data_IF_297634760291
#
_entry.id   IF_297634760291
#
_cell.length_a   1.000
_cell.length_b   1.000
_cell.length_c   1.000
_cell.angle_alpha   90.00
_cell.angle_beta   90.00
_cell.angle_gamma   90.00
#
_symmetry.space_group_name_H-M   'P 1'
#
loop_
_entity.id
_entity.type
_entity.pdbx_description
1 polymer ?
#
# COMPACT_ATOMS: atom_id res chain seq x y z
N UNK A 1 6.28 -0.45 2.21
CA UNK A 1 6.42 -1.55 1.56
C UNK A 1 5.89 -1.80 0.49
N UNK A 2 5.49 -2.89 -0.45
CA UNK A 2 4.38 -2.74 -1.54
C UNK A 2 3.76 -4.16 -1.70
N UNK A 3 2.58 -4.19 -1.90
CA UNK A 3 1.64 -5.97 -1.82
C UNK A 3 1.38 -6.12 -2.92
N UNK A 4 1.97 -7.13 -3.39
CA UNK A 4 2.02 -7.63 -5.11
C UNK A 4 2.24 -9.26 -5.25
N UNK A 5 1.21 -9.75 -4.18
CA UNK A 5 1.02 -11.25 -4.00
C UNK A 5 -0.21 -11.47 -4.62
N UNK A 6 -1.03 -10.68 -5.08
CA UNK A 6 -2.07 -10.84 -6.02
C UNK A 6 -1.93 -11.78 -7.30
N UNK A 7 -2.94 -13.07 -7.19
CA UNK A 7 -2.27 -13.73 -8.85
C UNK A 7 -3.27 -13.63 -9.73
N UNK A 8 -3.73 -12.14 -9.68
CA UNK A 8 -4.59 -11.86 -10.56
C UNK A 8 -5.83 -12.68 -11.70
N UNK A 9 -6.85 -13.09 -10.90
CA UNK A 9 -8.22 -14.20 -10.80
C UNK A 9 -9.04 -13.32 -11.88
N UNK A 10 -9.35 -12.15 -11.79
CA UNK A 10 -9.94 -11.25 -12.56
C UNK A 10 -9.32 -11.08 -14.05
N UNK A 11 -7.97 -11.20 -14.22
CA UNK A 11 -7.23 -11.00 -15.42
C UNK A 11 -6.99 -12.26 -16.00
N UNK A 12 -6.93 -13.40 -15.83
CA UNK A 12 -7.47 -14.31 -16.53
C UNK A 12 -6.24 -15.51 -15.85
N UNK A 13 -5.73 -14.92 -14.87
CA UNK A 13 -4.39 -15.53 -14.02
C UNK A 13 -3.51 -14.77 -14.55
N UNK A 14 -3.07 -13.58 -14.98
CA UNK A 14 -1.92 -13.35 -15.21
C UNK A 14 -1.29 -12.48 -14.14
N UNK A 15 -0.23 -12.27 -14.30
CA UNK A 15 0.55 -11.51 -12.79
C UNK A 15 0.01 -9.89 -12.60
N UNK A 16 -0.63 -9.62 -12.17
CA UNK A 16 -0.87 -8.56 -11.86
C UNK A 16 0.14 -7.54 -12.08
N UNK A 17 1.46 -7.89 -11.38
CA UNK A 17 2.76 -7.36 -11.02
C UNK A 17 3.63 -6.80 -12.19
N UNK A 18 3.50 -8.02 -13.29
CA UNK A 18 4.01 -7.65 -14.94
C UNK A 18 3.55 -6.98 -15.82
N UNK A 19 1.96 -6.90 -15.46
CA UNK A 19 1.37 -5.64 -16.55
C UNK A 19 1.97 -4.88 -16.89
N UNK A 20 2.00 -4.28 -18.18
CA UNK A 20 2.97 -3.20 -18.95
C UNK A 20 2.33 -1.84 -18.04
N UNK A 21 2.83 -0.67 -17.76
CA UNK A 21 1.79 0.41 -17.88
C UNK A 21 3.33 1.40 -18.42
N UNK A 22 2.90 2.72 -19.11
CA UNK A 22 3.63 3.15 -20.49
C UNK A 22 5.04 2.36 -19.94
N UNK A 23 5.32 1.48 -20.68
CA UNK A 23 6.93 0.51 -21.22
C UNK A 23 7.58 -0.29 -19.71
N UNK A 24 6.81 -0.49 -18.73
CA UNK A 24 7.29 -1.07 -17.58
C UNK A 24 6.23 -2.04 -16.23
N UNK A 25 6.57 -2.48 -16.00
CA UNK A 25 5.99 -3.30 -15.51
C UNK A 25 5.24 -2.74 -14.02
N UNK A 26 4.14 -2.98 -13.63
CA UNK A 26 3.44 -2.71 -12.29
C UNK A 26 4.63 -2.22 -11.60
N UNK A 27 4.98 -3.33 -11.07
CA UNK A 27 5.96 -3.40 -9.72
C UNK A 27 7.15 -2.87 -10.01
N UNK A 28 7.62 -1.94 -10.86
CA UNK A 28 8.38 -1.18 -11.21
C UNK A 28 8.02 0.07 -10.35
N UNK A 29 7.13 0.62 -11.28
CA UNK A 29 6.11 1.73 -11.08
C UNK A 29 5.94 1.73 -9.63
N UNK A 30 5.68 1.30 -8.91
CA UNK A 30 5.39 1.41 -7.27
C UNK A 30 5.97 1.21 -6.96
N UNK A 31 7.40 0.41 -6.79
CA UNK A 31 8.70 0.63 -6.17
C UNK A 31 9.64 1.87 -6.99
N UNK A 32 9.19 2.73 -7.65
CA UNK A 32 9.49 4.20 -7.83
C UNK A 32 8.92 4.89 -7.26
N UNK A 33 7.52 4.68 -7.28
CA UNK A 33 6.57 5.53 -6.59
C UNK A 33 7.00 5.68 -4.80
N UNK A 34 7.36 4.78 -4.43
CA UNK A 34 7.55 4.06 -2.85
C UNK A 34 9.54 5.42 -3.27
N UNK A 35 10.31 4.74 -3.70
CA UNK A 35 11.54 5.03 -3.51
C UNK A 35 11.78 6.90 -4.24
N UNK A 36 10.90 7.41 -4.64
CA UNK A 36 11.27 8.89 -5.16
C UNK A 36 10.17 9.33 -3.82
N UNK A 37 9.46 8.95 -3.51
CA UNK A 37 8.16 9.20 -2.19
C UNK A 37 9.15 9.11 -0.57
N UNK A 38 10.58 8.96 -1.10
CA UNK A 38 12.04 9.29 0.05
C UNK A 38 10.86 7.73 1.27
N UNK A 39 10.53 6.60 0.62
CA UNK A 39 10.37 5.47 1.16
C UNK A 39 11.68 4.71 1.27
N UNK A 40 12.30 4.33 2.43
CA UNK A 40 13.17 3.44 2.58
C UNK A 40 14.19 2.81 3.36
N UNK A 41 13.92 1.42 4.03
CA UNK A 41 14.08 0.07 2.95
C UNK A 41 12.64 -0.14 2.06
N UNK A 42 13.12 -0.51 1.07
CA UNK A 42 11.84 -1.19 0.33
C UNK A 42 11.41 -2.52 0.70
N UNK A 43 10.54 -3.20 0.74
CA UNK A 43 10.00 -4.06 1.12
C UNK A 43 8.88 -4.91 0.27
N UNK A 44 8.91 -5.91 -0.29
CA UNK A 44 7.79 -6.29 -1.32
C UNK A 44 7.73 -7.70 -1.09
N UNK A 45 6.29 -7.94 -0.70
CA UNK A 45 5.32 -9.11 -0.65
C UNK A 45 5.14 -9.64 -1.90
N UNK A 46 5.59 -10.85 -2.36
CA UNK A 46 4.70 -11.30 -3.75
C UNK A 46 4.16 -12.72 -3.17
N UNK A 47 3.69 -13.38 -4.34
CA UNK A 47 2.63 -14.42 -3.73
C UNK A 47 2.57 -15.60 -4.96
N UNK A 48 1.44 -15.55 -6.02
CA UNK A 48 1.13 -16.86 -7.22
C UNK A 48 2.29 -16.24 -7.78
N UNK A 49 2.52 -15.46 -8.41
CA UNK A 49 3.43 -15.12 -9.41
C UNK A 49 5.24 -15.09 -8.73
N UNK A 50 5.56 -15.04 -7.90
CA UNK A 50 6.89 -14.45 -7.50
C UNK A 50 8.24 -14.75 -8.19
N UNK A 51 8.04 -16.18 -8.74
CA UNK A 51 9.20 -16.45 -9.73
C UNK A 51 9.35 -15.68 -10.87
N UNK A 52 8.41 -15.74 -11.00
CA UNK A 52 8.21 -14.78 -12.86
C UNK A 52 8.38 -13.56 -12.35
N UNK A 53 8.05 -13.09 -11.50
CA UNK A 53 8.30 -11.49 -10.95
C UNK A 53 9.55 -10.99 -10.78
N UNK A 54 10.61 -11.94 -10.12
CA UNK A 54 11.76 -12.09 -9.41
C UNK A 54 12.74 -11.84 -10.97
N UNK A 55 12.09 -12.97 -12.20
CA UNK A 55 12.80 -13.00 -13.27
C UNK A 55 13.13 -12.08 -14.26
N UNK A 56 11.90 -11.13 -14.40
CA UNK A 56 11.56 -10.84 -15.15
C UNK A 56 11.15 -8.72 -14.85
N UNK A 57 11.23 -8.44 -13.57
CA UNK A 57 11.42 -7.09 -13.11
C UNK A 57 12.50 -6.91 -12.08
N UNK A 58 12.56 -5.56 -12.70
CA UNK A 58 13.69 -4.94 -11.59
C UNK A 58 13.20 -4.84 -10.11
N UNK A 59 13.84 -5.27 -9.61
CA UNK A 59 13.68 -5.12 -8.19
C UNK A 59 15.32 -4.61 -7.12
N UNK A 60 15.20 -4.22 -7.80
CA UNK A 60 17.36 -3.98 -7.17
C UNK A 60 16.46 -3.05 -5.91
N UNK A 61 17.39 -3.04 -4.75
CA UNK A 61 17.34 -2.70 -3.62
C UNK A 61 16.10 -2.64 -2.71
N UNK A 62 15.37 -3.57 -3.04
CA UNK A 62 13.98 -3.88 -2.56
C UNK A 62 14.33 -5.30 -1.53
N UNK A 63 14.31 -5.53 -0.55
CA UNK A 63 13.60 -6.93 0.33
C UNK A 63 12.29 -7.49 -0.19
N UNK A 64 12.60 -8.93 -0.67
CA UNK A 64 11.60 -9.72 -1.22
C UNK A 64 10.69 -10.76 -0.13
N UNK A 65 9.53 -10.92 0.25
CA UNK A 65 9.40 -11.84 0.83
C UNK A 65 8.03 -12.83 -0.10
N UNK A 66 8.27 -13.77 0.02
CA UNK A 66 7.06 -14.22 -0.72
C UNK A 66 5.80 -15.18 0.24
N UNK A 67 4.76 -14.82 0.11
CA UNK A 67 3.28 -15.25 0.61
C UNK A 67 3.33 -16.79 -0.03
N UNK A 68 3.13 -17.42 0.97
CA UNK A 68 2.79 -18.73 0.52
C UNK A 68 1.03 -19.11 0.42
N UNK A 69 0.82 -18.17 1.28
CA UNK A 69 -1.33 -18.39 2.23
C UNK A 69 -1.05 -16.55 1.08
N UNK A 70 -1.17 -16.54 -0.02
CA UNK A 70 -2.01 -15.20 -1.15
C UNK A 70 -2.90 -15.49 -1.11
N UNK A 71 -3.96 -17.19 -1.11
CA UNK A 71 -5.00 -17.07 -1.97
C UNK A 71 -6.01 -16.73 -0.28
N UNK A 72 -5.57 -16.26 0.59
CA UNK A 72 -6.24 -15.96 1.68
C UNK A 72 -6.74 -14.40 1.61
N UNK A 73 -5.94 -13.70 0.55
CA UNK A 73 -6.05 -12.88 0.14
C UNK A 73 -5.26 -11.45 0.77
N UNK A 74 -5.59 -9.86 0.50
CA UNK A 74 -4.92 -9.18 0.88
C UNK A 74 -4.24 -8.72 2.51
N UNK A 75 -5.01 -9.63 3.07
CA UNK A 75 -4.92 -9.49 5.06
C UNK A 75 -3.83 -10.72 5.06
N UNK A 76 -3.54 -11.91 4.19
CA UNK A 76 -2.37 -12.48 4.67
C UNK A 76 -1.15 -11.79 4.48
N UNK A 77 -0.70 -11.01 2.89
CA UNK A 77 0.43 -10.24 2.25
C UNK A 77 0.55 -9.44 3.50
N UNK A 78 -0.51 -8.48 4.27
CA UNK A 78 -0.14 -7.35 5.00
C UNK A 78 0.45 -7.94 6.27
N UNK A 79 0.26 -8.97 7.04
CA UNK A 79 0.51 -9.78 8.53
C UNK A 79 1.72 -9.85 7.76
N UNK A 80 2.31 -11.07 6.32
CA UNK A 80 3.56 -11.21 6.25
C UNK A 80 4.72 -10.42 6.42
N UNK A 81 4.16 -9.45 5.27
CA UNK A 81 4.86 -7.80 5.47
C UNK A 81 5.05 -6.75 6.46
N UNK A 82 4.01 -7.09 7.55
CA UNK A 82 4.76 -6.07 8.62
C UNK A 82 5.51 -6.92 9.88
N UNK A 83 5.35 -8.27 9.50
CA UNK A 83 5.98 -9.43 10.23
C UNK A 83 7.79 -9.39 9.70
N UNK A 84 7.63 -9.42 8.66
CA UNK A 84 9.26 -9.08 8.07
C UNK A 84 9.84 -7.50 8.18
N UNK A 85 8.98 -6.87 8.68
CA UNK A 85 9.09 -5.37 9.50
C UNK A 85 9.73 -5.23 10.56
N UNK A 86 8.99 -6.13 11.69
CA UNK A 86 9.35 -5.96 13.13
C UNK A 86 10.86 -6.00 13.60
N UNK A 87 11.56 -6.70 12.78
CA UNK A 87 12.90 -6.86 13.39
C UNK A 87 13.79 -5.62 12.58
N UNK A 88 13.08 -5.18 11.82
CA UNK A 88 14.41 -4.10 10.97
C UNK A 88 14.67 -2.98 11.80
N UNK A 89 14.04 -2.48 12.90
CA UNK A 89 14.16 -1.22 13.42
C UNK A 89 13.38 0.13 12.91
N UNK A 90 12.76 -0.45 11.68
CA UNK A 90 11.84 0.85 11.08
C UNK A 90 10.51 1.45 11.83
N UNK A 91 10.30 2.27 12.05
CA UNK A 91 9.41 2.94 13.15
C UNK A 91 8.08 3.46 12.36
N UNK A 92 8.04 3.37 10.79
CA UNK A 92 6.21 2.79 10.10
C UNK A 92 6.61 2.73 8.64
N UNK A 93 5.82 2.08 8.27
CA UNK A 93 5.34 1.10 7.43
C UNK A 93 4.22 1.60 6.02
N UNK A 94 4.73 2.46 5.32
CA UNK A 94 4.02 2.81 3.94
C UNK A 94 3.56 1.61 3.11
N UNK A 95 2.65 1.59 2.98
CA UNK A 95 2.06 0.49 2.59
C UNK A 95 1.04 0.94 1.12
N UNK A 96 1.54 0.47 -0.20
CA UNK A 96 1.23 0.52 -1.31
C UNK A 96 0.92 -0.71 -1.90
N UNK A 97 -0.54 -0.92 -3.12
CA UNK A 97 -0.46 -1.75 -3.99
C UNK A 97 -0.13 -1.72 -5.32
N UNK A 98 0.06 -3.01 -5.72
CA UNK A 98 0.82 -3.08 -7.27
C UNK A 98 0.08 -2.53 -8.04
N UNK A 99 -1.54 -2.85 -8.31
CA UNK A 99 -2.92 -2.59 -8.96
C UNK A 99 -3.09 -1.53 -8.87
N UNK A 100 -2.38 -0.22 -8.33
CA UNK A 100 -2.44 1.35 -8.49
C UNK A 100 -1.45 2.27 -9.27
N UNK A 101 -1.51 1.92 -10.14
CA UNK A 101 -0.24 2.83 -11.34
C UNK A 101 -0.72 4.53 -11.34
N UNK A 102 -1.70 4.50 -11.14
CA UNK A 102 -1.89 5.99 -10.51
C UNK A 102 -1.20 6.63 -9.58
N UNK A 103 -0.40 5.91 -9.08
CA UNK A 103 -0.15 6.74 -7.30
C UNK A 103 1.45 7.21 -7.79
N UNK A 104 1.90 8.22 -7.83
CA UNK A 104 3.32 8.72 -7.84
C UNK A 104 3.59 9.20 -6.58
N UNK A 105 4.82 9.33 -6.51
CA UNK A 105 5.63 9.67 -5.75
C UNK A 105 5.25 11.06 -5.09
N UNK A 106 4.79 12.02 -5.18
CA UNK A 106 4.22 12.99 -4.66
C UNK A 106 3.12 12.48 -3.43
N UNK A 107 2.36 11.24 -3.53
CA UNK A 107 0.99 11.20 -2.72
C UNK A 107 1.70 10.28 -2.23
N UNK A 108 3.21 9.49 -1.99
CA UNK A 108 3.69 8.67 -1.23
C UNK A 108 4.57 9.79 -0.30
N UNK A 109 5.33 10.65 -0.89
CA UNK A 109 5.49 12.00 -0.28
C UNK A 109 4.73 12.47 0.87
N UNK A 110 3.53 12.82 0.79
CA UNK A 110 2.71 13.44 1.57
C UNK A 110 2.07 12.83 2.42
N UNK A 111 2.15 11.39 2.58
CA UNK A 111 1.69 10.60 3.07
C UNK A 111 2.55 10.06 4.23
N UNK A 112 3.75 9.89 3.63
CA UNK A 112 4.93 10.09 4.33
C UNK A 112 5.45 11.09 5.48
N UNK A 113 5.06 12.21 4.51
CA UNK A 113 5.67 13.98 5.54
C UNK A 113 4.16 13.98 6.74
N UNK A 114 2.81 13.50 6.82
CA UNK A 114 1.84 13.47 7.63
C UNK A 114 2.40 12.01 8.75
N UNK A 115 3.42 11.67 8.91
CA UNK A 115 4.16 10.90 10.03
C UNK A 115 4.30 11.97 11.50
N UNK A 116 3.82 11.06 12.59
CA UNK A 116 4.08 11.93 13.45
C UNK A 116 5.20 11.37 14.47
N UNK A 117 4.97 9.86 14.67
CA UNK A 117 4.88 9.14 15.53
C UNK A 117 4.68 7.70 15.33
N UNK A 118 5.17 7.08 16.26
CA UNK A 118 5.30 5.38 16.03
C UNK A 118 4.04 4.42 16.30
N UNK A 119 2.83 5.44 16.82
CA UNK A 119 1.37 5.31 17.21
C UNK A 119 0.49 5.84 15.53
N UNK A 120 0.78 6.44 14.79
CA UNK A 120 0.75 7.24 13.58
C UNK A 120 -0.08 6.57 12.80
N UNK A 121 -1.53 6.83 12.38
CA UNK A 121 -1.44 5.89 11.15
C UNK A 121 -2.63 7.12 10.45
N UNK A 122 -2.48 7.22 8.94
CA UNK A 122 -2.19 8.18 7.87
C UNK A 122 -3.28 7.13 6.76
N UNK A 123 -3.93 7.50 6.12
CA UNK A 123 -4.13 7.36 4.41
C UNK A 123 -4.60 8.61 3.34
N UNK A 124 -4.08 8.29 2.52
CA UNK A 124 -4.53 8.80 1.29
C UNK A 124 -6.08 9.09 1.44
N UNK A 125 -6.78 10.10 1.06
CA UNK A 125 -8.09 10.35 0.21
C UNK A 125 -8.11 11.04 -0.48
N UNK A 126 -8.99 10.72 -1.76
CA UNK A 126 -9.54 11.06 -2.98
C UNK A 126 -10.99 11.48 -2.82
N UNK A 127 -11.64 12.00 -3.19
CA UNK A 127 -12.90 12.81 -3.45
C UNK A 127 -13.93 12.24 -1.80
N UNK A 128 -13.08 12.34 -0.53
CA UNK A 128 -13.83 11.92 0.38
C UNK A 128 -13.58 10.50 0.99
N UNK A 129 -12.94 9.17 0.17
CA UNK A 129 -12.80 8.18 0.36
C UNK A 129 -11.35 8.15 0.36
N UNK A 130 -11.38 7.22 1.59
CA UNK A 130 -10.10 6.62 1.99
C UNK A 130 -9.34 5.86 0.99
N UNK A 131 -7.77 5.55 0.94
CA UNK A 131 -7.30 4.68 -0.20
C UNK A 131 -5.73 4.79 0.11
N UNK A 132 -4.74 4.20 -0.89
CA UNK A 132 -3.87 4.16 -0.36
C UNK A 132 -3.17 5.16 -1.30
N UNK A 133 -1.86 5.48 -1.18
CA UNK A 133 -0.98 5.01 0.30
C UNK A 133 -1.43 4.90 1.66
N UNK A 134 -1.49 3.84 2.48
CA UNK A 134 -1.62 3.92 3.71
C UNK A 134 -0.43 3.73 4.38
N UNK A 135 0.05 5.14 5.70
CA UNK A 135 1.15 4.47 6.46
C UNK A 135 0.58 4.11 7.67
N UNK A 136 1.76 3.21 8.41
CA UNK A 136 1.10 2.26 9.75
C UNK A 136 2.16 2.49 10.12
N UNK A 137 2.38 3.45 11.76
CA UNK A 137 3.05 3.57 12.88
C UNK A 137 3.68 2.12 13.60
N UNK A 138 4.99 2.47 13.57
CA UNK A 138 5.17 0.43 13.99
C UNK A 138 4.34 -0.06 15.81
N UNK A 139 4.02 0.99 16.30
CA UNK A 139 3.40 0.23 17.68
C UNK A 139 1.93 -0.32 17.55
N UNK A 140 1.96 -0.23 16.23
CA UNK A 140 0.44 -0.27 16.21
C UNK A 140 0.38 -1.64 14.55
N UNK A 141 1.61 -1.99 14.50
CA UNK A 141 1.46 -3.63 13.42
C UNK A 141 1.09 -4.11 13.95
N UNK A 142 0.78 -4.81 15.50
CA UNK A 142 0.30 -5.84 16.32
C UNK A 142 -1.27 -5.79 15.98
N UNK A 143 -1.69 -4.74 15.96
CA UNK A 143 -3.10 -4.50 15.89
C UNK A 143 -3.60 -5.13 14.75
N UNK A 144 -3.11 -4.28 13.84
CA UNK A 144 -3.29 -4.22 12.27
C UNK A 144 -3.15 -5.59 11.97
N UNK A 145 -2.43 -6.47 12.01
CA UNK A 145 -1.90 -7.70 11.50
C UNK A 145 -3.39 -8.14 12.14
N UNK A 146 -3.41 -8.19 13.55
CA UNK A 146 -4.95 -9.23 14.07
C UNK A 146 -5.85 -8.81 13.53
N UNK A 147 -5.97 -7.64 13.19
CA UNK A 147 -6.84 -7.45 12.31
C UNK A 147 -7.45 -7.54 10.78
N UNK A 148 -6.44 -7.76 10.47
CA UNK A 148 -6.39 -7.79 8.81
C UNK A 148 -6.60 -9.74 8.50
N UNK A 149 -8.03 -9.64 8.45
CA UNK A 149 -8.62 -11.27 8.73
C UNK A 149 -9.63 -11.11 7.30
N UNK A 150 -8.88 -11.90 5.55
CA UNK A 150 -9.73 -11.62 4.43
C UNK A 150 -9.31 -10.77 3.50
N UNK A 151 -10.04 -10.69 2.33
CA UNK A 151 -9.59 -9.91 1.17
C UNK A 151 -10.38 -8.71 1.29
N UNK A 152 -10.58 -8.40 2.72
CA UNK A 152 -10.78 -7.04 2.94
C UNK A 152 -9.88 -6.06 3.46
N UNK A 153 -8.99 -5.67 2.31
CA UNK A 153 -8.16 -4.17 2.24
C UNK A 153 -8.19 -3.46 2.77
N UNK A 154 -7.98 -2.64 3.46
CA UNK A 154 -8.01 -1.13 3.92
C UNK A 154 -9.25 0.28 3.41
N UNK A 155 -9.62 -0.01 2.30
CA UNK A 155 -10.32 0.04 1.02
C UNK A 155 -11.80 0.49 0.66
N UNK A 156 -12.40 -0.58 1.77
CA UNK A 156 -13.54 -1.08 1.32
C UNK A 156 -14.84 -1.52 2.87
N UNK A 157 -13.91 -1.15 3.97
CA UNK A 157 -14.68 -0.94 5.05
C UNK A 157 -14.93 0.00 5.64
N UNK A 158 -15.63 1.44 4.94
CA UNK A 158 -15.83 2.53 5.69
C UNK A 158 -17.87 2.23 5.64
N UNK A 159 -18.07 1.17 5.57
CA UNK A 159 -19.27 1.50 5.16
C UNK A 159 -19.99 0.54 5.89
N UNK A 160 -20.66 0.78 7.28
CA UNK A 160 -22.03 -0.24 8.01
C UNK A 160 -21.19 -1.55 8.82
N UNK A 161 -21.46 -1.57 10.05
CA UNK A 161 -22.27 -2.50 10.85
C UNK A 161 -20.75 -3.67 11.27
N UNK A 162 -19.40 -3.01 12.19
CA UNK A 162 -19.48 -4.13 12.85
C UNK A 162 -17.84 -3.60 13.58
N UNK A 163 -17.53 -2.73 13.89
CA UNK A 163 -16.26 -2.20 14.60
C UNK A 163 -16.29 -1.27 15.61
N UNK A 164 -17.69 -0.54 16.73
CA UNK A 164 -17.55 0.02 17.84
C UNK A 164 -16.31 0.37 18.30
N UNK A 165 -16.14 1.46 18.49
CA UNK A 165 -15.22 2.11 19.89
C UNK A 165 -13.60 1.96 19.60
N UNK A 166 -13.17 3.16 18.92
CA UNK A 166 -11.96 4.03 19.10
C UNK A 166 -12.01 4.47 17.81
N UNK A 167 -12.10 6.15 18.00
CA UNK A 167 -12.25 7.07 17.13
C UNK A 167 -10.95 7.35 16.37
N UNK A 168 -10.85 7.12 15.46
CA UNK A 168 -9.80 7.56 14.36
C UNK A 168 -9.79 8.67 13.95
N UNK A 169 -9.45 9.69 14.23
CA UNK A 169 -9.03 11.33 13.83
C UNK A 169 -7.92 11.49 12.85
N UNK A 170 -8.17 11.17 11.72
CA UNK A 170 -7.73 11.45 10.70
C UNK A 170 -7.96 12.99 10.10
N UNK A 171 -6.77 14.05 10.37
CA UNK A 171 -6.84 15.71 10.19
C UNK A 171 -7.18 15.21 8.76
N UNK A 172 -8.13 15.85 8.04
CA UNK A 172 -8.80 16.12 7.09
C UNK A 172 -7.93 17.11 6.54
N UNK A 173 -7.83 17.64 4.96
CA UNK A 173 -7.53 18.75 4.50
C UNK A 173 -8.06 18.28 2.56
N UNK A 174 -9.06 19.37 2.61
CA UNK A 174 -9.60 19.54 0.97
C UNK A 174 -7.94 19.79 -0.36
N UNK A 175 -8.72 19.49 -0.90
CA UNK A 175 -7.73 20.23 -2.49
C UNK A 175 -8.76 21.29 -2.69
N UNK A 176 -7.95 22.82 -2.73
CA UNK A 176 -8.29 23.67 -3.08
C UNK A 176 -9.02 23.36 -4.68
N UNK A 177 -9.89 23.57 -4.84
CA UNK A 177 -10.56 23.44 -6.46
C UNK A 177 -9.95 24.42 -6.70
N UNK A 178 -9.41 24.61 -7.77
CA UNK A 178 -8.99 25.74 -8.99
C UNK A 178 -10.63 26.85 -9.64
N UNK A 179 -10.46 28.29 -8.66
CA UNK A 179 -11.16 28.66 -9.22
C UNK A 179 -11.40 28.79 -10.74
N UNK A 180 -12.72 28.30 -11.35
CA UNK A 180 -13.09 29.23 -12.18
C UNK A 180 -12.73 30.52 -12.84
N UNK A 181 -12.08 30.99 -13.47
CA UNK A 181 -12.27 32.66 -14.27
C UNK A 181 -13.43 32.64 -14.54
N UNK A 182 -14.40 33.60 -13.57
CA UNK A 182 -16.18 34.17 -14.60
C UNK A 182 -15.51 35.48 -14.74
N UNK A 183 -16.07 35.96 -16.07
CA UNK A 183 -16.12 37.35 -16.54
C UNK A 183 -14.80 37.35 -17.18
N UNK A 184 -14.89 38.16 -18.70
CA UNK A 184 -15.95 39.02 -19.09
C UNK A 184 -16.45 38.57 -20.41
#
# INVERSE_FOLDING_TARGET
>A
MLLAAGGGRRLGGRPKALLEHRGRPLVEHALRALRNGGCGPLHVVLGAAADEVRARADLTGSVVTVNPGWEEGMGSSLRLGLAALAGTGADAALVLLVDQPGIGAEAVARVRLAYRSRTSLVAASYDGERGHPVLFGADRWADIAAGAVGDQGPGRTCGSTAMRSRSWSVRMWRRRTTSTPRRT
#
